data_IF_291777770711
#
_entry.id   IF_291777770711
#
_cell.length_a   1.000
_cell.length_b   1.000
_cell.length_c   1.000
_cell.angle_alpha   90.00
_cell.angle_beta   90.00
_cell.angle_gamma   90.00
#
_symmetry.space_group_name_H-M   'P 1'
#
loop_
_entity.id
_entity.type
_entity.pdbx_description
1 polymer ?
#
# COMPACT_ATOMS: atom_id res chain seq x y z
N UNK A 1 -2.17 1.08 -9.87
CA UNK A 1 -3.13 2.00 -9.67
C UNK A 1 -2.96 3.08 -9.65
N UNK A 2 -4.18 3.80 -9.14
CA UNK A 2 -4.66 5.20 -10.21
C UNK A 2 -3.44 6.37 -9.05
N UNK A 3 -2.80 7.23 -10.08
CA UNK A 3 -2.55 8.64 -9.01
C UNK A 3 -2.29 8.62 -8.05
N UNK A 4 -3.46 8.87 -7.48
CA UNK A 4 -4.23 9.86 -6.49
C UNK A 4 -2.80 9.88 -5.05
N UNK A 5 -2.17 9.30 -5.19
CA UNK A 5 -1.15 9.03 -3.84
C UNK A 5 -0.12 9.36 -4.25
N UNK A 6 0.06 9.29 -5.68
CA UNK A 6 1.61 9.67 -5.95
C UNK A 6 2.43 8.25 -5.74
N UNK A 7 2.03 7.07 -4.92
CA UNK A 7 2.92 6.53 -4.55
C UNK A 7 3.57 4.79 -5.56
N UNK A 8 2.86 4.99 -6.86
CA UNK A 8 2.97 3.95 -7.62
C UNK A 8 4.39 3.49 -8.14
N UNK A 9 5.24 4.32 -8.30
CA UNK A 9 6.53 4.26 -8.24
C UNK A 9 7.53 3.98 -6.68
N UNK A 10 6.89 4.43 -5.80
CA UNK A 10 7.55 3.90 -4.52
C UNK A 10 7.26 2.87 -4.10
N UNK A 11 6.37 2.20 -4.52
CA UNK A 11 6.16 0.74 -4.10
C UNK A 11 6.98 -0.12 -5.16
N UNK A 12 6.69 0.16 -6.16
CA UNK A 12 7.91 -0.72 -7.94
C UNK A 12 9.69 -0.52 -6.64
N UNK A 13 9.95 0.72 -6.10
CA UNK A 13 11.26 0.44 -5.72
C UNK A 13 11.41 -0.27 -4.28
N UNK A 14 10.36 -0.55 -3.65
CA UNK A 14 9.95 -1.10 -2.26
C UNK A 14 10.15 -2.49 -2.69
N UNK A 15 9.31 -3.18 -3.89
CA UNK A 15 9.08 -4.51 -4.21
C UNK A 15 10.83 -4.77 -4.53
N UNK A 16 11.18 -3.99 -5.56
CA UNK A 16 13.16 -4.25 -5.95
C UNK A 16 13.59 -4.44 -4.58
N UNK A 17 13.82 -3.54 -4.01
CA UNK A 17 14.55 -3.34 -2.75
C UNK A 17 14.59 -4.80 -1.79
N UNK A 18 12.52 -5.32 -1.66
CA UNK A 18 12.57 -6.78 -0.63
C UNK A 18 12.97 -7.80 -1.70
N UNK A 19 12.82 -7.54 -3.38
CA UNK A 19 13.02 -8.88 -3.13
C UNK A 19 14.45 -9.48 -3.68
N UNK A 20 15.14 -8.51 -4.10
CA UNK A 20 16.56 -8.48 -4.02
C UNK A 20 17.51 -8.99 -3.53
N UNK A 21 16.93 -8.43 -2.26
CA UNK A 21 17.64 -9.20 -0.85
C UNK A 21 17.22 -10.43 -0.25
N UNK A 22 15.99 -10.90 -1.05
CA UNK A 22 15.24 -12.34 -0.82
C UNK A 22 16.53 -12.90 -1.87
N UNK A 23 16.26 -12.86 -2.86
CA UNK A 23 17.20 -13.68 -4.40
C UNK A 23 18.84 -13.44 -4.31
N UNK A 24 18.97 -12.50 -3.49
CA UNK A 24 20.61 -12.43 -3.37
C UNK A 24 21.12 -13.26 -2.06
N UNK A 25 19.52 -13.93 -1.10
CA UNK A 25 20.60 -14.95 0.04
C UNK A 25 21.31 -16.53 -0.33
N UNK A 26 21.72 -16.86 0.39
CA UNK A 26 22.62 -18.20 -0.12
C UNK A 26 21.79 -19.39 0.12
N UNK A 27 20.50 -19.00 0.55
CA UNK A 27 19.39 -19.76 0.91
C UNK A 27 18.66 -19.34 -0.17
N UNK A 28 18.73 -19.09 -1.28
CA UNK A 28 17.51 -18.74 -2.73
C UNK A 28 18.34 -19.69 -3.96
N UNK A 29 18.32 -20.87 -3.59
CA UNK A 29 18.33 -22.19 -5.04
C UNK A 29 17.44 -22.57 -6.00
N UNK A 30 17.61 -23.06 -6.64
CA UNK A 30 16.53 -23.21 -7.70
C UNK A 30 15.91 -24.40 -6.88
N UNK A 31 15.77 -25.22 -5.95
CA UNK A 31 15.24 -25.63 -5.15
C UNK A 31 13.97 -25.02 -4.19
N UNK A 32 14.75 -23.64 -3.58
CA UNK A 32 13.80 -23.09 -2.75
C UNK A 32 13.09 -21.59 -3.16
N UNK A 33 13.23 -21.32 -4.79
CA UNK A 33 12.84 -20.68 -5.66
C UNK A 33 11.28 -19.97 -5.43
N UNK A 34 10.55 -21.03 -5.01
CA UNK A 34 9.03 -21.01 -4.87
C UNK A 34 8.85 -20.80 -3.75
N UNK A 35 9.84 -21.07 -2.64
CA UNK A 35 9.40 -20.35 -1.05
C UNK A 35 10.01 -19.07 -1.25
N UNK A 36 10.89 -18.98 -1.51
CA UNK A 36 11.53 -17.23 -1.44
C UNK A 36 10.46 -16.52 -2.22
N UNK A 37 9.97 -16.66 -3.39
CA UNK A 37 8.65 -15.64 -4.09
C UNK A 37 7.38 -15.91 -3.15
N UNK A 38 6.99 -16.89 -2.39
CA UNK A 38 6.04 -16.99 -1.58
C UNK A 38 6.63 -16.02 -0.27
N UNK A 39 7.52 -16.19 0.22
CA UNK A 39 7.38 -15.05 1.10
C UNK A 39 7.71 -13.28 0.68
N UNK A 40 8.09 -13.38 -0.75
CA UNK A 40 7.94 -12.16 -1.23
C UNK A 40 6.37 -11.57 -1.08
N UNK A 41 5.97 -12.25 -1.84
CA UNK A 41 4.33 -12.21 -2.15
C UNK A 41 3.42 -12.42 -0.57
N UNK A 42 3.97 -12.81 0.69
CA UNK A 42 3.18 -12.76 1.34
C UNK A 42 3.48 -11.76 2.47
N UNK A 43 4.53 -10.84 2.09
CA UNK A 43 5.10 -9.36 2.83
C UNK A 43 4.53 -8.29 1.87
N UNK A 44 4.45 -8.37 0.69
CA UNK A 44 4.06 -7.36 0.14
C UNK A 44 3.10 -7.08 -0.53
N UNK A 45 2.06 -8.58 -1.17
CA UNK A 45 0.72 -8.48 -1.56
C UNK A 45 0.07 -7.33 -0.29
N UNK A 46 0.37 -7.84 0.98
CA UNK A 46 -0.85 -6.85 1.82
C UNK A 46 -0.80 -5.14 1.35
N UNK A 47 0.58 -4.72 1.62
CA UNK A 47 0.34 -3.87 1.36
C UNK A 47 0.63 -2.72 0.14
N UNK A 48 1.09 -3.75 -0.94
CA UNK A 48 0.36 -2.84 -2.27
C UNK A 48 -1.31 -3.13 -2.55
N UNK A 49 -1.76 -3.74 -1.76
CA UNK A 49 -3.32 -4.35 -1.98
C UNK A 49 -4.12 -2.75 -1.39
N UNK A 50 -3.55 -2.43 -0.06
CA UNK A 50 -3.75 -1.81 0.28
C UNK A 50 -3.69 0.14 0.15
N UNK A 51 -1.96 0.12 -0.46
CA UNK A 51 -1.91 1.66 -1.73
C UNK A 51 -2.76 1.36 -2.65
N UNK A 52 -3.09 0.18 -2.98
CA UNK A 52 -4.35 0.62 -4.01
C UNK A 52 -5.61 1.14 -3.94
N UNK A 53 -5.97 0.67 -2.77
CA UNK A 53 -7.44 0.65 -2.62
C UNK A 53 -7.58 2.12 -1.65
N UNK A 54 -6.50 2.77 -1.28
CA UNK A 54 -6.36 3.76 -0.80
C UNK A 54 -6.60 4.56 -1.91
N UNK A 55 -5.32 4.52 -2.89
CA UNK A 55 -5.47 5.04 -4.18
C UNK A 55 -6.77 5.75 -5.04
N UNK A 56 -7.32 4.98 -4.96
CA UNK A 56 -8.45 4.65 -5.44
C UNK A 56 -9.77 5.35 -4.66
N UNK A 57 -9.51 5.01 -3.37
CA UNK A 57 -10.51 6.12 -2.26
C UNK A 57 -10.41 7.31 -2.32
N UNK A 58 -8.88 7.99 -2.35
CA UNK A 58 -8.65 9.48 -2.35
C UNK A 58 -9.15 10.02 -3.84
N UNK A 59 -9.35 9.16 -5.24
CA UNK A 59 -9.21 9.55 -5.92
C UNK A 59 -11.17 10.35 -5.96
N UNK A 60 -11.81 8.99 -5.51
CA UNK A 60 -13.32 9.13 -5.13
C UNK A 60 -13.67 10.48 -4.12
N UNK A 61 -12.97 10.38 -3.50
CA UNK A 61 -13.22 11.68 -2.23
C UNK A 61 -12.59 13.21 -2.88
N UNK A 62 -11.32 13.36 -4.12
CA UNK A 62 -11.04 14.76 -5.04
C UNK A 62 -12.23 14.82 -5.72
N UNK A 63 -12.87 13.94 -6.21
CA UNK A 63 -13.72 14.02 -7.28
C UNK A 63 -15.20 14.14 -6.83
N UNK A 64 -15.91 13.93 -5.44
CA UNK A 64 -16.70 14.19 -4.71
C UNK A 64 -17.34 13.18 -5.54
N UNK A 65 -17.08 11.69 -5.80
CA UNK A 65 -17.62 10.80 -6.32
C UNK A 65 -17.81 8.84 -5.63
N UNK A 66 -18.37 8.38 -6.21
CA UNK A 66 -18.97 7.32 -5.82
C UNK A 66 -19.33 7.14 -4.27
N UNK A 67 -19.14 5.46 -4.09
CA UNK A 67 -19.44 5.03 -2.26
C UNK A 67 -19.07 5.96 -1.35
N UNK A 68 -18.00 6.34 -1.56
CA UNK A 68 -17.08 7.53 -0.12
C UNK A 68 -18.40 8.71 -0.34
N UNK A 69 -19.28 9.10 -1.18
CA UNK A 69 -19.83 10.15 -1.22
C UNK A 69 -21.37 9.97 0.16
N UNK A 70 -21.56 9.01 -0.33
CA UNK A 70 -22.46 8.23 0.84
C UNK A 70 -21.79 7.93 2.47
N UNK A 71 -20.54 7.51 2.60
CA UNK A 71 -20.07 7.31 3.82
C UNK A 71 -20.04 8.55 4.45
N UNK A 72 -19.88 9.73 3.99
CA UNK A 72 -19.62 11.12 3.97
C UNK A 72 -21.02 11.94 4.15
N UNK A 73 -22.18 11.13 4.27
CA UNK A 73 -23.73 12.15 4.43
C UNK A 73 -23.71 12.69 3.22
N UNK A 74 -23.23 12.79 2.21
CA UNK A 74 -23.62 13.60 0.93
C UNK A 74 -25.45 13.08 0.78
N UNK A 75 -26.20 14.32 0.70
CA UNK A 75 -27.36 14.82 0.33
C UNK A 75 -27.16 15.50 -0.77
N UNK A 76 -27.78 14.85 -2.03
CA UNK A 76 -27.96 16.41 -3.27
C UNK A 76 -26.97 16.94 -3.84
N UNK A 77 -25.47 16.62 -3.62
CA UNK A 77 -24.33 17.29 -3.92
C UNK A 77 -23.79 18.15 -2.96
N UNK A 78 -24.82 18.84 -2.28
CA UNK A 78 -24.58 18.97 -0.80
C UNK A 78 -23.49 18.53 0.03
N UNK A 79 -22.43 19.34 0.79
CA UNK A 79 -21.39 18.97 1.89
C UNK A 79 -21.85 19.82 2.83
N UNK A 80 -22.29 19.22 4.00
CA UNK A 80 -21.63 19.68 5.20
C UNK A 80 -20.27 20.66 5.61
N UNK A 81 -19.61 21.46 5.94
CA UNK A 81 -18.54 21.90 6.27
C UNK A 81 -17.63 20.80 7.32
N UNK A 82 -18.59 20.43 8.25
CA UNK A 82 -17.50 19.06 8.83
C UNK A 82 -17.51 18.07 7.97
N UNK A 83 -18.67 17.69 7.06
CA UNK A 83 -18.44 16.37 5.98
C UNK A 83 -16.81 16.65 5.27
N UNK A 84 -16.35 18.09 4.37
CA UNK A 84 -16.05 18.26 4.23
C UNK A 84 -14.60 18.46 4.75
N UNK A 85 -14.06 18.56 6.39
CA UNK A 85 -13.20 18.62 6.79
C UNK A 85 -13.17 16.93 7.33
N UNK A 86 -13.83 16.55 7.10
CA UNK A 86 -13.69 14.55 7.83
C UNK A 86 -13.29 14.32 6.85
N UNK A 87 -13.45 14.83 5.52
CA UNK A 87 -12.95 13.69 3.94
C UNK A 87 -11.92 14.42 3.65
N UNK A 88 -11.09 15.73 3.77
CA UNK A 88 -9.82 16.12 3.99
C UNK A 88 -8.94 15.37 4.61
N UNK A 89 -9.26 14.77 6.04
CA UNK A 89 -8.76 14.79 7.26
C UNK A 89 -8.53 13.06 6.66
N UNK A 90 -9.22 12.07 6.49
CA UNK A 90 -9.41 10.95 5.88
C UNK A 90 -8.45 10.79 4.35
N UNK A 91 -8.51 12.16 3.66
CA UNK A 91 -7.71 12.13 2.37
C UNK A 91 -6.63 12.29 2.58
N UNK A 92 -6.09 13.02 3.97
CA UNK A 92 -4.44 13.11 4.12
C UNK A 92 -3.90 12.09 4.53
N UNK A 93 -4.72 11.44 6.10
CA UNK A 93 -4.45 10.45 6.68
C UNK A 93 -4.17 9.40 5.47
N UNK A 94 -4.86 9.11 4.34
CA UNK A 94 -4.31 7.94 3.66
C UNK A 94 -2.81 8.38 2.80
N UNK A 95 -2.08 9.66 3.10
CA UNK A 95 -1.16 9.56 2.66
C UNK A 95 0.16 9.30 4.01
N UNK A 96 -0.40 8.92 5.09
CA UNK A 96 0.50 9.10 5.98
C UNK A 96 1.09 7.29 5.84
N UNK A 97 0.57 6.44 5.58
CA UNK A 97 1.61 5.31 5.01
C UNK A 97 2.87 6.02 4.44
N UNK A 98 2.92 6.41 3.32
CA UNK A 98 4.10 6.73 2.92
C UNK A 98 5.19 7.48 3.69
N UNK A 99 5.10 7.72 4.09
CA UNK A 99 6.00 8.73 5.39
C UNK A 99 6.10 8.11 6.58
N UNK A 100 5.12 7.21 7.41
CA UNK A 100 5.42 6.74 8.44
C UNK A 100 5.79 5.53 8.63
N UNK A 101 6.00 4.64 7.69
CA UNK A 101 6.37 3.49 6.91
C UNK A 101 7.59 2.88 6.45
N UNK A 102 7.80 1.87 6.92
CA UNK A 102 9.60 1.79 6.28
C UNK A 102 9.81 0.26 5.76
N UNK A 103 10.19 0.43 4.54
CA UNK A 103 10.62 -1.07 3.63
C UNK A 103 11.61 -1.56 4.60
N UNK A 104 12.25 -1.29 5.37
CA UNK A 104 12.97 -1.84 5.82
C UNK A 104 12.87 -2.91 7.02
N UNK A 105 11.61 -2.67 7.85
CA UNK A 105 11.17 -3.60 8.68
C UNK A 105 10.10 -4.57 8.06
N UNK A 106 9.54 -4.24 6.77
CA UNK A 106 9.00 -5.41 5.69
C UNK A 106 10.35 -6.71 4.82
N UNK A 107 11.39 -5.71 4.79
CA UNK A 107 12.61 -6.14 4.24
C UNK A 107 13.54 -7.33 5.72
N UNK A 108 13.49 -6.86 6.45
CA UNK A 108 13.71 -8.04 7.37
C UNK A 108 12.77 -8.70 7.90
N UNK A 109 11.66 -8.25 8.12
CA UNK A 109 10.31 -9.10 8.13
C UNK A 109 10.91 -10.55 7.33
N UNK A 110 10.75 -10.08 6.03
CA UNK A 110 11.03 -11.04 4.83
C UNK A 110 12.30 -11.82 4.74
N UNK A 111 13.64 -11.23 5.55
CA UNK A 111 15.12 -12.16 4.91
C UNK A 111 14.80 -12.97 6.83
N UNK A 112 14.30 -12.58 7.48
CA UNK A 112 13.45 -13.54 8.76
C UNK A 112 13.16 -15.07 8.53
N UNK A 113 12.20 -14.98 7.66
CA UNK A 113 11.27 -15.95 7.05
C UNK A 113 12.03 -17.05 6.01
N UNK A 114 13.47 -16.17 5.67
CA UNK A 114 14.15 -17.46 4.81
C UNK A 114 15.33 -18.75 6.05
N UNK A 115 14.74 -18.30 7.63
CA UNK A 115 15.59 -19.32 7.81
C UNK A 115 14.89 -20.01 8.32
N UNK A 116 13.86 -20.39 7.74
CA UNK A 116 12.94 -21.86 7.81
C UNK A 116 12.84 -22.49 6.53
N UNK A 117 13.62 -22.20 5.13
CA UNK A 117 13.98 -22.75 4.40
C UNK A 117 15.61 -23.99 4.77
#
# INVERSE_FOLDING_TARGET
MTPHLGSGAGQAIEDAYILTALLASPKCTPASLSRVLQIYDEVRRPKATNVWHMSRKNGSMYEFAGPVCEEFGQHDHNFSNEALKKLGEVAAENHAWTWNTSAEEDREHAVSMLSEL
#
